data_IF_363181695812
#
_entry.id   IF_363181695812
#
_cell.length_a   1.000
_cell.length_b   1.000
_cell.length_c   1.000
_cell.angle_alpha   90.00
_cell.angle_beta   90.00
_cell.angle_gamma   90.00
#
_symmetry.space_group_name_H-M   'P 1'
#
loop_
_entity.id
_entity.type
_entity.pdbx_description
1 polymer ?
#
# COMPACT_ATOMS: atom_id res chain seq x y z
N UNK A 1 1.18 -8.56 -12.46
CA UNK A 1 1.71 -7.54 -11.10
C UNK A 1 0.29 -7.11 -10.70
N UNK A 2 0.14 -7.14 -9.50
CA UNK A 2 -1.02 -6.27 -9.22
C UNK A 2 -0.26 -5.67 -8.09
N UNK A 3 -0.60 -4.25 -8.18
CA UNK A 3 0.12 -3.18 -6.99
C UNK A 3 -1.23 -2.57 -5.89
N UNK A 4 -0.72 -2.51 -4.51
CA UNK A 4 -1.89 -1.75 -3.97
C UNK A 4 -0.70 -0.53 -3.12
N UNK A 5 -1.40 0.53 -3.14
CA UNK A 5 -0.57 1.75 -2.43
C UNK A 5 -1.67 1.66 -1.05
N UNK A 6 -1.23 1.72 0.09
CA UNK A 6 -2.03 1.79 1.39
C UNK A 6 -1.86 3.37 2.10
N UNK A 7 -2.05 4.22 2.14
CA UNK A 7 -1.80 5.29 3.06
C UNK A 7 -2.35 4.97 4.47
N UNK A 8 -1.77 5.17 5.38
CA UNK A 8 -2.27 4.61 6.84
C UNK A 8 -2.30 5.65 7.61
N UNK A 9 -3.89 5.80 8.05
CA UNK A 9 -4.26 6.65 8.90
C UNK A 9 -4.16 6.08 10.49
N UNK A 10 -4.90 6.56 11.50
CA UNK A 10 -5.30 5.73 12.83
C UNK A 10 -6.85 5.49 12.37
N UNK A 11 -7.59 6.11 12.34
CA UNK A 11 -9.10 5.85 11.90
C UNK A 11 -9.55 5.07 11.37
N UNK A 12 -8.63 5.12 9.70
CA UNK A 12 -8.91 4.67 8.19
C UNK A 12 -7.30 4.50 7.65
N UNK A 13 -7.49 3.74 6.67
CA UNK A 13 -6.63 3.66 5.73
C UNK A 13 -7.36 3.87 3.96
N UNK A 14 -6.15 4.76 3.17
CA UNK A 14 -6.60 4.99 1.87
C UNK A 14 -5.92 4.15 0.91
N UNK A 15 -6.71 3.33 0.16
CA UNK A 15 -5.68 2.46 -0.64
C UNK A 15 -6.31 2.73 -2.27
N UNK A 16 -5.41 2.24 -2.96
CA UNK A 16 -5.55 2.84 -4.36
C UNK A 16 -5.14 1.02 -5.17
N UNK A 17 -5.64 0.65 -6.37
CA UNK A 17 -5.42 -0.84 -6.73
C UNK A 17 -5.19 -0.54 -8.11
N UNK A 18 -3.84 -0.98 -8.82
CA UNK A 18 -3.54 -0.99 -10.17
C UNK A 18 -2.97 -2.22 -10.86
N UNK A 19 -2.78 -2.45 -12.22
CA UNK A 19 -2.02 -3.04 -12.18
C UNK A 19 -0.57 -2.95 -13.17
N UNK A 20 -0.17 -3.73 -13.35
CA UNK A 20 1.65 -3.46 -14.35
C UNK A 20 0.95 -2.75 -15.55
N UNK A 21 0.38 -2.66 -16.22
CA UNK A 21 0.04 -1.70 -17.31
C UNK A 21 -0.62 -0.44 -17.23
N UNK A 22 -0.95 -0.22 -15.64
CA UNK A 22 -1.29 1.14 -15.41
C UNK A 22 -2.62 1.22 -15.01
N UNK A 23 -3.59 0.50 -15.72
CA UNK A 23 -4.86 -0.11 -15.75
C UNK A 23 -5.56 0.40 -14.27
N UNK A 24 -6.66 0.90 -13.86
CA UNK A 24 -7.09 1.08 -12.53
C UNK A 24 -8.03 0.51 -12.39
N UNK A 25 -7.61 -0.86 -11.35
CA UNK A 25 -8.42 -2.15 -10.71
C UNK A 25 -9.54 -1.45 -9.68
N UNK A 26 -9.17 -0.64 -9.05
CA UNK A 26 -9.77 -0.17 -7.93
C UNK A 26 -9.56 1.18 -7.59
N UNK A 27 -10.37 2.19 -7.86
CA UNK A 27 -9.98 3.63 -7.82
C UNK A 27 -10.18 3.78 -6.53
N UNK A 28 -9.42 4.78 -5.90
CA UNK A 28 -8.93 5.49 -4.40
C UNK A 28 -10.41 5.44 -3.63
N UNK A 29 -10.28 4.41 -2.96
CA UNK A 29 -11.32 3.82 -1.35
C UNK A 29 -10.83 3.64 -0.26
N UNK A 30 -11.91 4.32 0.68
CA UNK A 30 -11.05 3.83 2.44
C UNK A 30 -11.64 3.06 3.26
N UNK A 31 -10.99 2.40 3.80
CA UNK A 31 -11.12 0.95 5.18
C UNK A 31 -11.01 1.66 6.32
N UNK A 32 -11.44 1.35 7.01
CA UNK A 32 -11.33 1.34 8.64
C UNK A 32 -10.53 0.63 9.02
N UNK A 33 -9.79 1.19 9.71
CA UNK A 33 -8.40 0.53 11.06
C UNK A 33 -9.57 -0.24 11.66
N UNK A 34 -9.81 -1.21 11.67
CA UNK A 34 -10.59 -2.40 12.11
C UNK A 34 -10.51 -4.05 11.48
N UNK A 35 -10.66 -5.24 11.82
CA UNK A 35 -10.83 -5.93 11.20
C UNK A 35 -11.44 -6.32 10.09
N UNK A 36 -13.06 -5.38 9.78
CA UNK A 36 -13.64 -5.60 8.82
C UNK A 36 -12.93 -4.64 7.98
N UNK A 37 -12.86 -3.73 7.88
CA UNK A 37 -11.84 -2.90 6.78
C UNK A 37 -10.68 -4.10 6.22
N UNK A 38 -9.93 -4.54 7.14
CA UNK A 38 -8.84 -4.94 6.46
C UNK A 38 -9.63 -6.55 5.80
N UNK A 39 -10.93 -7.22 6.22
CA UNK A 39 -11.25 -7.86 5.16
C UNK A 39 -11.88 -7.65 3.93
N UNK A 40 -12.49 -6.32 4.21
CA UNK A 40 -12.92 -5.91 2.83
C UNK A 40 -11.68 -5.84 2.27
N UNK A 41 -10.78 -5.43 2.12
CA UNK A 41 -9.34 -5.22 1.33
C UNK A 41 -9.04 -6.42 0.93
N UNK A 42 -8.97 -7.48 1.95
CA UNK A 42 -8.62 -8.58 1.46
C UNK A 42 -9.56 -9.53 0.16
N UNK A 43 -10.46 -9.06 0.57
CA UNK A 43 -11.73 -9.62 -0.71
C UNK A 43 -11.67 -9.02 -1.93
N UNK A 44 -11.36 -7.75 -1.65
CA UNK A 44 -11.04 -7.13 -3.16
C UNK A 44 -10.36 -7.56 -3.61
N UNK A 45 -8.95 -7.49 -3.22
CA UNK A 45 -7.43 -8.36 -3.66
C UNK A 45 -7.73 -9.59 -4.44
N UNK A 46 -8.80 -10.42 -3.57
CA UNK A 46 -9.39 -11.51 -4.10
C UNK A 46 -9.94 -11.80 -4.98
N UNK A 47 -10.58 -11.06 -5.34
CA UNK A 47 -11.46 -10.81 -6.25
C UNK A 47 -10.89 -10.76 -7.71
N UNK A 48 -9.73 -10.24 -7.33
CA UNK A 48 -8.99 -9.86 -8.95
C UNK A 48 -8.03 -11.03 -9.29
N UNK A 49 -7.48 -11.61 -8.10
CA UNK A 49 -6.46 -12.73 -8.56
C UNK A 49 -6.59 -13.57 -7.25
N UNK A 50 -6.45 -15.12 -7.68
CA UNK A 50 -6.40 -16.31 -6.43
C UNK A 50 -4.66 -16.42 -6.26
N UNK A 51 -3.70 -15.57 -7.29
CA UNK A 51 -2.11 -15.93 -6.92
C UNK A 51 -1.78 -14.97 -6.28
N UNK A 52 -1.81 -14.48 -4.98
CA UNK A 52 -1.38 -13.47 -4.38
C UNK A 52 0.48 -13.80 -4.49
N UNK A 53 0.97 -14.30 -5.05
CA UNK A 53 2.58 -14.22 -5.31
C UNK A 53 2.51 -12.88 -6.69
N UNK A 54 1.56 -12.90 -7.35
CA UNK A 54 1.30 -11.70 -8.17
C UNK A 54 0.71 -10.59 -7.91
N UNK A 55 1.04 -10.19 -6.15
CA UNK A 55 0.07 -9.14 -5.74
C UNK A 55 1.30 -8.41 -5.20
N UNK A 56 1.70 -7.53 -4.81
CA UNK A 56 2.78 -6.20 -3.72
C UNK A 56 1.79 -5.63 -2.93
N UNK A 57 1.80 -5.13 -1.98
CA UNK A 57 1.50 -4.31 -1.09
C UNK A 57 1.91 -3.66 -0.52
N UNK A 58 1.73 -1.99 -0.99
CA UNK A 58 2.85 -1.09 -0.23
C UNK A 58 1.93 -0.30 1.20
N UNK A 59 2.28 -0.06 2.03
CA UNK A 59 2.05 0.44 3.14
C UNK A 59 3.16 2.28 3.66
N UNK A 60 2.89 3.36 3.87
CA UNK A 60 3.51 4.44 4.17
C UNK A 60 3.49 3.88 5.48
N UNK A 61 4.14 4.06 6.30
CA UNK A 61 4.72 4.02 8.06
C UNK A 61 4.06 5.17 8.75
N UNK A 62 3.20 5.07 9.08
CA UNK A 62 2.88 6.09 9.95
C UNK A 62 2.92 5.78 11.40
N UNK A 63 3.65 5.81 12.36
CA UNK A 63 3.77 5.66 13.86
C UNK A 63 3.20 3.87 14.11
N UNK A 64 2.49 3.58 15.00
CA UNK A 64 2.03 2.19 15.01
C UNK A 64 0.74 1.67 14.62
N UNK A 65 0.44 2.71 13.38
CA UNK A 65 -1.52 2.11 13.31
C UNK A 65 -0.72 1.26 12.25
N UNK A 66 0.33 1.05 11.28
CA UNK A 66 0.27 0.06 10.17
C UNK A 66 0.44 -1.49 10.94
N UNK A 67 0.96 -1.52 11.82
CA UNK A 67 0.98 -2.97 12.53
C UNK A 67 0.09 -3.95 12.32
N UNK A 68 -1.25 -3.47 12.80
CA UNK A 68 -2.74 -4.58 12.43
C UNK A 68 -3.00 -5.02 10.97
N UNK A 69 -2.70 -3.65 10.15
CA UNK A 69 -3.16 -3.81 8.50
C UNK A 69 -1.91 -5.04 8.41
N UNK A 70 -0.59 -4.99 8.64
CA UNK A 70 0.80 -5.22 8.59
C UNK A 70 0.64 -6.55 8.46
N UNK A 71 0.17 -7.07 10.23
CA UNK A 71 0.00 -8.58 10.72
C UNK A 71 -1.01 -9.20 10.09
N UNK A 72 -1.97 -8.36 9.27
CA UNK A 72 -3.17 -8.67 9.02
C UNK A 72 -2.83 -9.94 7.15
N UNK A 73 -1.93 -8.41 6.68
CA UNK A 73 -1.71 -8.65 5.50
C UNK A 73 -0.58 -10.10 5.28
N UNK A 74 0.62 -9.86 6.20
CA UNK A 74 1.26 -11.25 6.63
C UNK A 74 0.61 -12.18 6.26
N UNK A 75 0.07 -12.34 7.46
CA UNK A 75 -0.80 -13.87 7.97
C UNK A 75 -1.46 -14.45 6.70
N UNK A 76 -2.16 -13.45 5.45
CA UNK A 76 -2.92 -13.30 4.36
C UNK A 76 -2.10 -14.33 3.38
N UNK A 77 -0.84 -13.39 3.53
CA UNK A 77 0.44 -14.23 2.27
C UNK A 77 0.81 -13.60 1.53
N UNK A 78 0.06 -12.17 1.86
CA UNK A 78 0.64 -11.23 0.79
C UNK A 78 1.90 -10.07 0.88
N UNK A 79 2.66 -10.77 -0.03
CA UNK A 79 3.91 -9.62 -0.06
C UNK A 79 3.69 -8.37 0.18
N UNK A 80 4.08 -8.00 1.27
CA UNK A 80 4.08 -6.34 1.41
C UNK A 80 4.96 -5.41 2.22
N UNK A 81 5.52 -4.66 1.92
CA UNK A 81 6.33 -3.21 1.76
C UNK A 81 6.00 -2.46 2.77
N UNK A 82 6.50 -2.06 3.71
CA UNK A 82 6.63 -0.96 4.43
C UNK A 82 7.26 0.05 3.99
N UNK A 83 6.92 0.89 3.50
CA UNK A 83 7.48 2.16 2.96
C UNK A 83 7.74 3.48 3.86
N UNK A 84 8.92 3.82 3.96
CA UNK A 84 9.13 5.13 4.89
C UNK A 84 8.27 6.70 4.52
N UNK A 85 7.66 7.43 4.75
CA UNK A 85 7.06 8.38 4.13
C UNK A 85 8.18 9.59 3.93
N UNK A 86 9.24 9.82 4.04
CA UNK A 86 9.75 10.59 3.44
C UNK A 86 10.63 10.06 1.90
N UNK A 87 10.02 8.67 1.71
CA UNK A 87 10.21 8.09 0.36
C UNK A 87 9.40 8.53 -0.49
N UNK A 88 8.02 8.20 -0.38
CA UNK A 88 6.81 8.81 -0.68
C UNK A 88 6.69 10.14 -1.04
N UNK A 89 7.10 11.35 -0.12
CA UNK A 89 6.85 12.45 -0.40
C UNK A 89 8.24 13.11 -1.22
N UNK A 90 9.66 12.54 -1.07
CA UNK A 90 10.26 12.86 -2.28
C UNK A 90 10.41 12.45 -3.45
N UNK A 91 9.07 10.76 -4.21
CA UNK A 91 8.70 10.04 -5.02
C UNK A 91 7.66 11.02 -5.59
N UNK A 92 6.83 11.39 -4.36
CA UNK A 92 5.73 12.66 -5.04
C UNK A 92 6.32 14.21 -5.66
N UNK A 93 7.64 14.53 -4.72
CA UNK A 93 7.74 15.91 -5.77
C UNK A 93 8.44 15.59 -7.20
N UNK A 94 9.33 14.32 -7.18
CA UNK A 94 10.04 14.34 -8.31
C UNK A 94 8.71 13.95 -9.51
N UNK A 95 7.52 13.55 -9.41
CA UNK A 95 6.33 13.21 -10.04
C UNK A 95 6.25 14.82 -10.69
N UNK A 96 5.80 15.88 -9.49
CA UNK A 96 5.33 17.28 -9.90
C UNK A 96 5.61 17.78 -8.46
N UNK A 97 6.03 19.39 -8.87
CA UNK A 97 6.20 20.09 -7.61
C UNK A 97 4.98 20.95 -7.37
N UNK A 98 3.80 20.83 -8.13
CA UNK A 98 2.38 21.07 -8.04
C UNK A 98 1.11 20.54 -7.00
N UNK A 99 1.48 19.61 -6.81
CA UNK A 99 0.87 18.38 -6.72
C UNK A 99 0.43 18.58 -5.27
N UNK A 100 -0.83 18.70 -4.97
CA UNK A 100 -1.92 19.07 -3.77
C UNK A 100 -2.00 17.80 -2.78
N UNK A 101 -1.58 17.42 -1.54
CA UNK A 101 -1.16 16.20 -0.35
C UNK A 101 -2.98 15.86 -1.01
N UNK A 102 -3.35 14.94 -0.72
CA UNK A 102 -5.04 14.08 -0.45
C UNK A 102 -4.69 13.06 -0.41
N UNK A 103 -4.64 12.28 0.76
CA UNK A 103 -5.12 10.93 1.11
C UNK A 103 -4.96 10.10 0.02
N UNK A 104 -6.14 10.51 -0.75
CA UNK A 104 -6.11 9.44 -2.26
C UNK A 104 -4.95 9.80 -3.15
N UNK A 105 -4.19 10.70 -3.29
CA UNK A 105 -3.06 10.64 -4.14
C UNK A 105 -2.15 9.97 -3.60
N UNK A 106 -1.70 9.66 -2.17
CA UNK A 106 -0.82 9.26 -1.19
C UNK A 106 -1.01 7.74 -1.88
N UNK A 107 -2.39 7.31 -1.80
CA UNK A 107 -2.12 5.80 -2.16
C UNK A 107 -1.63 5.35 -3.56
N UNK A 108 -2.38 6.40 -4.17
CA UNK A 108 -1.67 6.16 -5.76
C UNK A 108 -0.37 6.31 -5.72
N UNK A 109 0.17 7.08 -5.06
CA UNK A 109 1.66 7.43 -5.22
C UNK A 109 2.43 6.50 -4.59
N UNK A 110 2.13 6.00 -3.63
CA UNK A 110 2.33 4.21 -3.36
C UNK A 110 2.70 3.33 -4.16
N UNK A 111 1.28 2.99 -5.04
CA UNK A 111 1.33 1.61 -5.95
C UNK A 111 2.17 2.33 -7.07
N UNK A 112 2.31 3.71 -7.43
CA UNK A 112 3.39 3.77 -8.56
C UNK A 112 4.55 3.92 -8.06
N UNK A 113 4.95 4.23 -6.98
CA UNK A 113 6.38 4.23 -6.53
C UNK A 113 6.62 2.08 -6.39
N UNK A 114 6.36 1.47 -6.21
CA UNK A 114 6.29 0.04 -5.84
C UNK A 114 6.72 -0.38 -8.08
N UNK A 115 5.58 -0.11 -8.80
CA UNK A 115 5.25 -0.25 -10.01
C UNK A 115 6.77 0.62 -11.01
N UNK A 116 7.48 1.60 -10.36
CA UNK A 116 8.21 2.00 -10.99
C UNK A 116 9.91 1.31 -10.51
N UNK A 117 9.85 0.48 -9.39
CA UNK A 117 10.96 -0.70 -9.29
C UNK A 117 11.93 -0.08 -8.64
N UNK A 118 11.58 1.03 -7.60
CA UNK A 118 12.19 1.41 -6.44
C UNK A 118 12.66 -0.20 -5.94
N UNK A 119 14.07 -0.05 -5.32
CA UNK A 119 14.60 -1.14 -4.41
C UNK A 119 13.86 -1.19 -3.02
N UNK A 120 12.67 -1.65 -2.73
CA UNK A 120 12.14 -1.72 -1.96
C UNK A 120 11.73 -3.51 -1.50
N UNK A 121 12.58 -3.41 -0.35
CA UNK A 121 12.81 -5.09 0.46
C UNK A 121 11.43 -5.19 1.05
N UNK A 122 10.64 -6.49 0.86
CA UNK A 122 9.24 -6.85 1.38
C UNK A 122 9.83 -7.31 3.44
N UNK A 123 8.70 -6.64 3.98
CA UNK A 123 8.52 -6.09 5.31
C UNK A 123 9.54 -8.04 5.63
N UNK A 124 10.68 -8.20 6.68
CA UNK A 124 10.58 -9.46 7.49
C UNK A 124 10.73 -8.97 8.87
N UNK A 125 10.63 -9.76 10.11
CA UNK A 125 11.00 -9.13 10.90
C UNK A 125 12.24 -8.92 11.49
N UNK A 126 13.61 -9.65 10.89
CA UNK A 126 14.68 -8.90 11.35
C UNK A 126 14.93 -7.61 10.69
N UNK A 127 13.87 -6.70 9.72
CA UNK A 127 14.36 -5.62 9.34
C UNK A 127 14.12 -4.65 9.85
N UNK A 128 13.67 -4.73 11.05
CA UNK A 128 12.77 -3.88 11.87
C UNK A 128 14.13 -3.27 13.45
N UNK A 129 14.56 -3.99 13.34
CA UNK A 129 15.72 -4.40 14.53
C UNK A 129 17.29 -4.46 14.25
N UNK A 130 17.68 -3.68 13.15
CA UNK A 130 18.73 -3.39 13.51
C UNK A 130 19.36 -1.38 13.13
#
# INVERSE_FOLDING_TARGET
MIYIGIDVAKDKHDCFITNSEGEVLFNAFTIPNNADGFHDLFQKISSLTNDFSNVKVGLEATGHYNYNLLGFLIDKGLPTFVINPLHTNLFRKSLSLRQTKTDKVDAHTIALMMMSGVNLQSYSNTSYHN
#
